data_IF_533528567258
#
_entry.id   IF_533528567258
#
_cell.length_a   1.000
_cell.length_b   1.000
_cell.length_c   1.000
_cell.angle_alpha   90.00
_cell.angle_beta   90.00
_cell.angle_gamma   90.00
#
_symmetry.space_group_name_H-M   'P 1'
#
loop_
_entity.id
_entity.type
_entity.pdbx_description
1 polymer ?
#
# COMPACT_ATOMS: atom_id res chain seq x y z
N UNK A 1 59.36 -5.71 -46.49
CA UNK A 1 58.34 -6.18 -46.45
C UNK A 1 57.68 -5.67 -44.70
N UNK A 2 56.38 -4.49 -45.00
CA UNK A 2 55.75 -4.49 -44.07
C UNK A 2 54.07 -4.87 -43.81
N UNK A 3 53.83 -5.84 -43.41
CA UNK A 3 52.72 -6.15 -43.44
C UNK A 3 51.62 -5.26 -42.49
N UNK A 4 50.73 -4.72 -43.39
CA UNK A 4 49.36 -4.32 -42.95
C UNK A 4 48.58 -4.10 -42.35
N UNK A 5 47.97 -5.36 -40.80
CA UNK A 5 47.33 -5.82 -40.32
C UNK A 5 46.53 -4.30 -40.34
N UNK A 6 44.86 -4.92 -41.57
CA UNK A 6 43.75 -3.93 -41.34
C UNK A 6 42.66 -4.46 -40.45
N UNK A 7 42.68 -3.71 -39.11
CA UNK A 7 41.51 -4.05 -37.92
C UNK A 7 40.07 -3.91 -38.05
N UNK A 8 39.31 -4.41 -38.79
CA UNK A 8 37.67 -4.33 -38.55
C UNK A 8 37.00 -4.58 -37.13
N UNK A 9 36.92 -2.62 -36.90
CA UNK A 9 36.32 -2.57 -35.78
C UNK A 9 34.61 -2.93 -36.03
N UNK A 10 34.13 -4.24 -36.02
CA UNK A 10 32.97 -3.92 -35.65
C UNK A 10 31.99 -3.14 -34.81
N UNK A 11 31.10 -2.22 -35.13
CA UNK A 11 30.54 -1.33 -34.46
C UNK A 11 29.66 -1.94 -34.69
N UNK A 12 29.24 -2.88 -33.04
CA UNK A 12 27.89 -3.45 -32.90
C UNK A 12 27.30 -2.22 -32.44
N UNK A 13 26.51 -1.65 -32.94
CA UNK A 13 24.87 -0.78 -33.11
C UNK A 13 24.58 -1.55 -32.14
N UNK A 14 24.48 -1.23 -30.79
CA UNK A 14 23.01 -2.07 -29.59
C UNK A 14 21.89 -0.87 -30.22
N UNK A 15 20.99 -1.14 -31.46
CA UNK A 15 19.61 -0.80 -31.37
C UNK A 15 19.10 -1.06 -30.22
N UNK A 16 18.77 -0.16 -29.33
CA UNK A 16 18.04 -0.03 -28.25
C UNK A 16 16.53 -0.27 -28.52
N UNK A 17 15.88 -1.92 -28.60
CA UNK A 17 14.92 -2.28 -28.63
C UNK A 17 13.49 -1.01 -27.29
N UNK A 18 12.56 -0.31 -27.97
CA UNK A 18 12.03 0.70 -27.26
C UNK A 18 11.71 -0.39 -26.36
N UNK A 19 12.19 -0.28 -25.23
CA UNK A 19 11.33 -0.72 -23.93
C UNK A 19 9.91 -0.78 -24.36
N UNK A 20 8.97 -1.24 -24.32
CA UNK A 20 7.04 -0.87 -24.93
C UNK A 20 7.19 -0.93 -23.47
N UNK A 21 5.85 0.31 -22.99
CA UNK A 21 5.25 0.80 -22.01
C UNK A 21 4.94 -0.34 -20.99
N UNK A 22 5.43 -0.82 -19.81
CA UNK A 22 4.80 -2.35 -19.17
C UNK A 22 3.66 -1.40 -17.88
N UNK A 23 2.45 -2.14 -17.89
CA UNK A 23 1.77 -0.93 -17.08
C UNK A 23 0.56 -0.32 -17.41
N UNK A 24 -0.36 -0.33 -16.40
CA UNK A 24 -1.56 0.73 -17.66
C UNK A 24 -0.88 2.41 -16.70
N UNK A 25 -1.37 3.30 -17.39
CA UNK A 25 -1.09 4.49 -17.13
C UNK A 25 -1.77 5.22 -16.25
N UNK A 26 -1.38 5.65 -15.39
CA UNK A 26 -2.24 6.55 -14.28
C UNK A 26 -1.81 7.47 -12.96
N UNK A 27 -2.23 8.43 -13.16
CA UNK A 27 -2.19 9.79 -12.84
C UNK A 27 -2.59 9.92 -11.17
N UNK A 28 -1.01 10.41 -11.20
CA UNK A 28 -0.73 11.08 -9.29
C UNK A 28 -0.64 12.11 -9.27
N UNK A 29 -1.40 13.07 -8.68
CA UNK A 29 -1.16 14.62 -7.99
C UNK A 29 0.30 14.71 -7.17
N UNK A 30 1.14 15.89 -7.65
CA UNK A 30 2.45 15.98 -6.18
C UNK A 30 2.00 17.20 -6.05
N UNK A 31 1.96 17.41 -4.56
CA UNK A 31 0.71 18.88 -3.86
C UNK A 31 2.00 19.49 -3.31
N UNK A 32 1.90 20.80 -3.14
CA UNK A 32 2.70 21.84 -2.53
C UNK A 32 2.18 22.80 -1.50
N UNK A 33 0.66 23.24 -1.78
CA UNK A 33 -0.02 23.56 -0.81
C UNK A 33 -1.39 23.65 -1.46
N UNK A 34 -2.75 23.43 -0.27
CA UNK A 34 -3.88 23.74 -0.62
C UNK A 34 -4.63 24.16 -1.94
N UNK A 35 -5.31 23.01 -2.85
CA UNK A 35 -5.15 23.64 -4.37
C UNK A 35 -4.06 23.56 -5.31
N UNK A 36 -2.96 23.22 -4.69
CA UNK A 36 -1.75 23.11 -5.83
C UNK A 36 -1.32 22.30 -5.81
N UNK A 37 -1.99 21.02 -6.89
CA UNK A 37 -1.48 20.23 -6.65
C UNK A 37 -1.00 19.65 -9.16
N UNK A 38 -0.07 19.22 -8.76
CA UNK A 38 0.12 19.00 -10.42
C UNK A 38 0.39 17.83 -11.20
N UNK A 39 0.03 17.51 -11.98
CA UNK A 39 -0.66 15.58 -12.11
C UNK A 39 0.90 15.53 -12.38
N UNK A 40 1.67 13.78 -12.26
CA UNK A 40 2.31 13.40 -12.50
C UNK A 40 1.79 12.20 -13.28
N UNK A 41 2.95 11.57 -14.13
CA UNK A 41 2.61 10.51 -15.24
C UNK A 41 3.20 9.49 -14.34
N UNK A 42 2.43 8.50 -13.82
CA UNK A 42 3.01 7.07 -13.46
C UNK A 42 2.19 5.85 -14.10
N UNK A 43 2.59 4.50 -13.92
CA UNK A 43 2.21 3.52 -14.29
C UNK A 43 1.65 2.53 -12.98
N UNK A 44 0.56 1.92 -13.25
CA UNK A 44 0.55 0.76 -12.43
C UNK A 44 0.67 -0.43 -12.35
N UNK A 45 1.59 -1.33 -12.07
CA UNK A 45 2.31 -2.64 -12.25
C UNK A 45 1.88 -3.58 -11.90
N UNK A 46 1.78 -4.58 -12.35
CA UNK A 46 1.14 -6.01 -12.03
C UNK A 46 2.60 -6.86 -11.28
N UNK A 47 2.07 -7.17 -10.26
CA UNK A 47 2.79 -7.75 -8.94
C UNK A 47 3.04 -8.98 -9.79
N UNK A 48 4.57 -9.96 -9.75
CA UNK A 48 4.69 -10.94 -10.45
C UNK A 48 3.90 -12.38 -10.02
N UNK A 49 3.28 -12.36 -8.74
CA UNK A 49 3.22 -13.23 -8.40
C UNK A 49 1.26 -14.16 -9.09
N UNK A 50 0.92 -12.38 -9.72
CA UNK A 50 -0.50 -12.97 -10.10
C UNK A 50 -0.68 -13.12 -11.93
N UNK A 51 0.87 -12.69 -12.35
CA UNK A 51 0.94 -12.77 -13.78
C UNK A 51 1.96 -13.49 -14.37
N UNK A 52 2.91 -14.48 -13.48
CA UNK A 52 3.73 -15.86 -13.69
C UNK A 52 4.11 -16.68 -12.62
N UNK A 53 4.44 -17.55 -13.64
CA UNK A 53 4.64 -19.01 -12.64
C UNK A 53 5.85 -18.57 -11.52
N UNK A 54 6.79 -17.97 -12.06
CA UNK A 54 8.15 -18.28 -11.22
C UNK A 54 9.14 -16.61 -11.56
N UNK A 55 9.37 -16.11 -10.34
CA UNK A 55 9.87 -14.91 -10.69
C UNK A 55 11.11 -14.96 -11.54
N UNK A 56 11.86 -15.90 -11.34
CA UNK A 56 13.34 -15.70 -12.06
C UNK A 56 13.11 -16.00 -13.67
N UNK A 57 11.89 -16.03 -14.08
CA UNK A 57 11.78 -16.70 -15.39
C UNK A 57 10.44 -15.56 -15.85
N UNK A 58 9.80 -15.15 -14.96
CA UNK A 58 9.18 -13.62 -15.58
C UNK A 58 9.78 -12.73 -16.56
N UNK A 59 9.71 -12.87 -17.67
CA UNK A 59 10.33 -12.56 -19.33
C UNK A 59 8.89 -11.89 -19.58
N UNK A 60 7.89 -12.25 -19.61
CA UNK A 60 6.58 -11.74 -20.29
C UNK A 60 6.19 -10.42 -20.24
N UNK A 61 5.99 -9.65 -21.56
CA UNK A 61 5.41 -8.51 -20.91
C UNK A 61 4.03 -8.39 -20.86
N UNK A 62 3.76 -8.52 -19.65
CA UNK A 62 1.92 -7.94 -19.36
C UNK A 62 1.49 -7.49 -20.22
N UNK A 63 0.66 -8.03 -21.24
CA UNK A 63 0.04 -7.27 -22.36
C UNK A 63 -1.58 -6.38 -21.05
N UNK A 64 -1.91 -4.91 -21.58
CA UNK A 64 -2.82 -4.08 -21.31
C UNK A 64 -4.16 -4.98 -21.44
N UNK A 65 -4.66 -6.21 -21.80
CA UNK A 65 -5.49 -6.63 -21.86
C UNK A 65 -5.67 -8.12 -20.90
N UNK A 66 -4.77 -8.37 -20.20
CA UNK A 66 -4.49 -9.08 -19.09
C UNK A 66 -4.57 -8.33 -17.45
N UNK A 67 -4.48 -7.06 -17.98
CA UNK A 67 -4.94 -6.34 -16.29
C UNK A 67 -6.04 -6.46 -16.40
N UNK A 68 -7.17 -6.00 -17.31
CA UNK A 68 -8.88 -6.20 -17.48
C UNK A 68 -9.05 -7.56 -17.06
N UNK A 69 -8.83 -8.43 -18.01
CA UNK A 69 -9.22 -10.03 -18.40
C UNK A 69 -8.72 -11.00 -16.89
N UNK A 70 -7.38 -10.85 -16.53
CA UNK A 70 -6.77 -11.55 -15.90
C UNK A 70 -6.64 -11.46 -14.32
N UNK A 71 -6.56 -9.91 -14.36
CA UNK A 71 -6.64 -9.25 -12.80
C UNK A 71 -7.06 -8.31 -12.62
N UNK A 72 -8.67 -8.52 -13.52
CA UNK A 72 -9.73 -7.42 -13.24
C UNK A 72 -9.23 -6.21 -12.59
N UNK A 73 -8.70 -5.49 -13.08
CA UNK A 73 -7.83 -4.40 -12.77
C UNK A 73 -8.16 -3.45 -13.95
N UNK A 74 -9.10 -2.52 -14.21
CA UNK A 74 -9.52 -0.95 -14.95
C UNK A 74 -9.16 0.48 -14.53
N UNK A 75 -8.45 0.91 -15.80
CA UNK A 75 -8.39 2.76 -15.15
C UNK A 75 -9.28 3.64 -16.36
N UNK A 76 -10.35 4.09 -15.35
CA UNK A 76 -11.11 5.21 -15.91
C UNK A 76 -9.97 6.77 -15.59
N UNK A 77 -10.90 7.52 -16.03
CA UNK A 77 -10.11 9.11 -16.09
C UNK A 77 -9.06 9.33 -16.26
N UNK A 78 -8.08 8.11 -16.12
CA UNK A 78 -6.43 8.52 -15.74
C UNK A 78 -6.14 8.51 -14.27
N UNK A 79 -6.70 8.53 -13.42
CA UNK A 79 -6.37 8.82 -12.25
C UNK A 79 -7.66 7.71 -11.27
N UNK A 80 -8.40 6.93 -11.70
CA UNK A 80 -9.42 6.30 -11.26
C UNK A 80 -9.11 4.80 -11.18
N UNK A 81 -8.70 3.70 -10.43
CA UNK A 81 -8.25 2.64 -10.76
C UNK A 81 -9.13 1.12 -9.94
N UNK A 82 -9.48 0.71 -10.52
CA UNK A 82 -10.70 -0.38 -9.98
C UNK A 82 -10.76 -1.78 -9.78
N UNK A 83 -10.12 -2.32 -8.78
CA UNK A 83 -9.55 -3.63 -8.74
C UNK A 83 -11.27 -4.16 -8.39
N UNK A 84 -11.64 -5.43 -9.57
CA UNK A 84 -12.70 -6.15 -8.94
C UNK A 84 -12.03 -7.71 -8.51
N UNK A 85 -12.66 -8.11 -7.20
CA UNK A 85 -12.53 -9.68 -6.69
C UNK A 85 -12.80 -10.44 -7.94
N UNK A 86 -11.99 -11.98 -7.79
CA UNK A 86 -12.16 -13.16 -8.46
C UNK A 86 -11.72 -14.22 -8.18
N UNK A 87 -11.87 -15.54 -8.83
CA UNK A 87 -11.91 -16.58 -7.97
C UNK A 87 -10.60 -16.93 -7.41
N UNK A 88 -9.59 -16.26 -7.92
CA UNK A 88 -8.04 -16.51 -7.46
C UNK A 88 -7.37 -15.77 -6.34
N UNK A 89 -8.03 -15.16 -5.47
CA UNK A 89 -7.91 -14.53 -4.44
C UNK A 89 -7.47 -13.07 -4.68
N UNK A 90 -7.20 -12.18 -5.60
CA UNK A 90 -7.27 -11.41 -6.12
C UNK A 90 -6.60 -10.55 -6.21
N UNK A 91 -6.02 -9.03 -6.72
CA UNK A 91 -4.39 -8.85 -7.74
C UNK A 91 -4.24 -7.68 -6.64
N UNK A 92 -2.76 -7.45 -7.26
CA UNK A 92 -1.91 -6.46 -6.42
C UNK A 92 -0.87 -5.74 -7.39
N UNK A 93 -0.97 -4.31 -7.70
CA UNK A 93 -0.25 -3.70 -8.12
C UNK A 93 0.34 -2.77 -7.48
N UNK A 94 1.85 -2.18 -8.17
CA UNK A 94 2.66 -1.59 -7.49
C UNK A 94 2.80 -0.36 -8.71
N UNK A 95 2.67 0.90 -7.84
CA UNK A 95 3.31 2.49 -8.65
C UNK A 95 4.73 2.46 -8.82
N UNK A 96 4.68 2.70 -10.50
CA UNK A 96 5.90 2.73 -11.49
C UNK A 96 6.21 3.98 -12.07
N UNK A 97 7.22 4.54 -12.23
CA UNK A 97 7.83 5.85 -12.93
C UNK A 97 9.01 5.26 -13.78
N UNK A 98 8.83 5.35 -15.25
CA UNK A 98 9.50 4.77 -16.41
C UNK A 98 10.05 3.82 -15.97
N UNK A 99 10.81 3.02 -15.99
CA UNK A 99 11.79 1.28 -15.53
C UNK A 99 11.58 0.91 -14.14
N UNK A 100 11.36 1.68 -13.37
CA UNK A 100 11.61 1.57 -11.89
C UNK A 100 10.19 1.99 -11.40
N UNK A 101 10.28 0.97 -9.86
CA UNK A 101 9.21 1.78 -8.80
C UNK A 101 9.06 3.07 -8.74
N UNK A 102 7.91 3.72 -8.31
CA UNK A 102 8.18 4.95 -7.90
C UNK A 102 8.35 5.29 -6.62
N UNK A 103 9.28 5.75 -6.30
CA UNK A 103 9.99 5.64 -4.11
C UNK A 103 9.21 7.11 -3.86
N UNK A 104 8.18 6.64 -2.97
CA UNK A 104 7.97 7.66 -2.00
C UNK A 104 8.94 8.27 -1.14
N UNK A 105 8.74 9.10 -0.47
CA UNK A 105 9.53 9.39 1.29
C UNK A 105 8.64 10.17 1.96
N UNK A 106 7.73 9.52 2.43
CA UNK A 106 6.48 9.73 3.32
C UNK A 106 6.83 10.69 5.00
N UNK A 107 8.26 10.45 5.69
CA UNK A 107 8.39 11.38 6.53
C UNK A 107 8.21 12.67 5.85
N UNK A 108 7.24 13.48 7.23
CA UNK A 108 7.13 14.97 7.61
C UNK A 108 5.74 15.40 5.76
N UNK A 109 5.08 14.14 5.42
CA UNK A 109 4.59 14.19 4.20
C UNK A 109 3.10 13.99 4.24
N UNK A 110 2.23 13.58 3.59
CA UNK A 110 0.82 13.69 3.79
C UNK A 110 0.39 12.86 2.65
N UNK A 111 -0.03 11.80 2.42
CA UNK A 111 -0.68 10.84 1.33
C UNK A 111 -2.44 10.57 1.43
N UNK A 112 -2.83 11.34 0.19
CA UNK A 112 -4.39 11.49 -0.05
C UNK A 112 -5.08 10.74 -0.93
N UNK A 113 -6.14 9.87 -0.84
CA UNK A 113 -7.03 8.98 -2.33
C UNK A 113 -8.27 8.94 -1.31
N UNK A 114 -8.81 9.21 -2.79
CA UNK A 114 -10.36 8.88 -2.81
C UNK A 114 -10.51 7.44 -2.97
N UNK A 115 -11.71 6.93 -2.18
CA UNK A 115 -11.79 5.29 -2.40
C UNK A 115 -13.62 5.01 -2.09
N UNK A 116 -13.73 4.21 -3.04
CA UNK A 116 -15.43 3.89 -2.92
C UNK A 116 -15.14 2.38 -2.32
N UNK A 117 -15.98 1.96 -1.50
CA UNK A 117 -16.20 0.87 -1.06
C UNK A 117 -17.09 0.05 -0.61
N UNK A 118 -18.17 0.73 -1.80
CA UNK A 118 -19.71 0.38 -1.45
C UNK A 118 -20.12 -0.80 -1.63
N UNK A 119 -18.84 -1.44 -2.25
CA UNK A 119 -19.45 -3.13 -2.63
C UNK A 119 -18.61 -3.74 -2.06
N UNK A 120 -16.97 -3.58 -1.53
CA UNK A 120 -16.93 -4.38 -0.81
C UNK A 120 -17.22 -5.23 1.11
N UNK A 121 -17.37 -6.43 0.50
CA UNK A 121 -18.62 -7.09 1.32
C UNK A 121 -17.29 -7.50 2.53
N UNK A 122 -17.96 -7.85 3.31
CA UNK A 122 -16.90 -9.06 4.66
C UNK A 122 -16.31 -10.14 4.02
N UNK A 123 -15.10 -10.77 4.61
CA UNK A 123 -14.28 -11.74 4.03
C UNK A 123 -13.41 -10.85 2.75
N UNK A 124 -13.05 -9.53 3.11
CA UNK A 124 -12.59 -8.90 1.57
C UNK A 124 -12.11 -7.65 2.16
N UNK A 125 -10.08 -7.78 1.65
CA UNK A 125 -9.31 -6.17 1.82
C UNK A 125 -9.45 -5.90 0.78
N UNK A 126 -9.65 -4.69 0.54
CA UNK A 126 -8.91 -3.89 -0.27
C UNK A 126 -8.28 -3.22 0.58
N UNK A 127 -7.20 -3.21 -0.03
CA UNK A 127 -5.39 -2.83 0.55
C UNK A 127 -4.81 -1.48 0.05
N UNK A 128 -4.30 -0.42 0.75
CA UNK A 128 -3.06 0.34 0.12
C UNK A 128 -2.85 1.07 0.94
N UNK A 129 -1.19 1.09 0.76
CA UNK A 129 -0.17 0.80 1.73
C UNK A 129 1.06 1.15 1.58
N UNK A 130 2.19 1.00 1.88
CA UNK A 130 3.74 1.52 1.42
C UNK A 130 4.65 0.28 1.92
N UNK A 131 5.29 -0.37 0.68
CA UNK A 131 6.54 -1.22 0.93
C UNK A 131 8.02 -0.54 0.80
N UNK A 132 9.08 -1.34 1.29
CA UNK A 132 9.88 -0.92 1.35
C UNK A 132 10.81 -1.72 0.22
N UNK A 133 10.32 -1.97 -0.55
CA UNK A 133 10.81 -2.44 -1.98
C UNK A 133 11.90 -1.80 -2.97
N UNK A 134 12.78 -2.20 -3.32
CA UNK A 134 13.74 -1.92 -3.81
C UNK A 134 13.17 -1.15 -5.54
N UNK A 135 13.83 -0.09 -5.29
CA UNK A 135 12.97 0.89 -6.53
C UNK A 135 13.14 -0.44 -7.82
N UNK A 136 14.10 -0.77 -8.51
CA UNK A 136 14.35 -1.71 -9.64
C UNK A 136 13.87 -3.18 -9.47
N UNK A 137 13.06 -3.31 -8.66
CA UNK A 137 12.18 -4.86 -8.15
C UNK A 137 13.50 -5.62 -7.89
N UNK A 138 14.28 -5.46 -7.51
CA UNK A 138 15.75 -6.51 -7.37
C UNK A 138 16.43 -6.94 -8.34
N UNK A 139 16.33 -6.44 -9.02
CA UNK A 139 17.16 -6.60 -10.67
C UNK A 139 18.27 -7.17 -10.21
N UNK A 140 19.13 -6.71 -9.46
CA UNK A 140 20.60 -6.98 -9.10
C UNK A 140 21.02 -8.43 -8.69
N UNK A 141 20.03 -8.63 -7.32
CA UNK A 141 19.93 -9.17 -6.24
C UNK A 141 20.08 -10.97 -6.48
N UNK A 142 18.39 -10.68 -7.89
CA UNK A 142 18.25 -12.24 -7.63
C UNK A 142 17.63 -12.35 -9.56
N UNK A 143 18.29 -12.15 -10.20
CA UNK A 143 18.61 -11.98 -11.77
C UNK A 143 17.60 -11.59 -12.39
N UNK A 144 16.23 -11.22 -11.59
CA UNK A 144 15.10 -11.23 -12.16
C UNK A 144 14.80 -10.09 -13.32
N UNK A 145 13.68 -10.04 -13.89
CA UNK A 145 13.59 -8.74 -15.18
C UNK A 145 13.50 -7.76 -14.12
N UNK A 146 13.05 -7.38 -12.97
CA UNK A 146 12.88 -5.97 -12.66
C UNK A 146 11.60 -5.43 -12.27
N UNK A 147 11.61 -4.06 -11.86
CA UNK A 147 10.43 -3.34 -11.42
C UNK A 147 9.27 -3.33 -12.65
N UNK A 148 9.63 -3.56 -14.11
CA UNK A 148 8.66 -3.50 -14.87
C UNK A 148 7.97 -4.84 -15.09
N UNK A 149 8.19 -5.70 -14.56
CA UNK A 149 7.82 -6.98 -14.13
C UNK A 149 7.18 -7.39 -13.11
N UNK A 150 6.89 -6.49 -11.87
CA UNK A 150 6.56 -6.74 -10.68
C UNK A 150 6.82 -7.26 -9.99
N UNK A 151 8.71 -7.26 -10.29
CA UNK A 151 9.18 -8.06 -9.19
C UNK A 151 9.33 -7.60 -7.74
N UNK A 152 10.55 -7.90 -7.07
CA UNK A 152 11.29 -7.39 -5.86
C UNK A 152 9.80 -7.34 -4.51
N UNK A 153 8.86 -7.89 -4.77
CA UNK A 153 7.98 -7.74 -3.36
C UNK A 153 8.35 -8.27 -1.96
N UNK A 154 8.39 -7.81 -1.29
CA UNK A 154 8.32 -8.32 0.38
C UNK A 154 6.97 -7.52 0.95
N UNK A 155 7.13 -7.70 2.48
CA UNK A 155 6.21 -6.84 3.51
C UNK A 155 6.65 -7.68 4.63
N UNK A 156 5.64 -7.57 5.80
CA UNK A 156 5.41 -6.89 7.17
C UNK A 156 5.76 -8.45 8.01
N UNK A 157 5.43 -9.34 6.99
CA UNK A 157 4.83 -10.99 7.57
C UNK A 157 6.27 -11.09 7.73
N UNK A 158 6.05 -12.57 8.90
CA UNK A 158 7.00 -13.74 9.25
C UNK A 158 7.87 -13.79 8.13
N UNK A 159 7.25 -14.19 7.16
CA UNK A 159 7.68 -15.32 6.16
C UNK A 159 8.60 -14.00 5.17
N UNK A 160 10.08 -14.79 4.55
CA UNK A 160 10.82 -13.90 3.83
C UNK A 160 10.52 -13.90 2.19
N UNK A 161 10.52 -13.10 1.16
CA UNK A 161 11.17 -12.06 1.82
C UNK A 161 10.57 -10.75 2.59
N UNK A 162 10.92 -10.28 3.81
CA UNK A 162 10.31 -9.03 4.64
C UNK A 162 10.58 -7.72 4.69
N UNK A 163 10.17 -6.77 5.00
CA UNK A 163 10.47 -5.60 4.49
C UNK A 163 9.26 -4.61 5.49
N UNK A 164 9.54 -3.64 5.82
CA UNK A 164 9.18 -2.64 6.24
C UNK A 164 7.34 -2.84 5.71
N UNK A 165 6.17 -2.45 5.68
CA UNK A 165 5.15 -2.50 5.64
C UNK A 165 4.59 -1.40 6.27
N UNK A 166 4.03 -0.39 5.78
CA UNK A 166 2.66 0.19 6.28
C UNK A 166 1.43 0.65 5.58
N UNK A 167 0.78 0.01 6.37
CA UNK A 167 -1.05 -0.12 5.72
C UNK A 167 -1.91 1.18 5.84
N UNK A 168 -2.14 1.77 4.73
CA UNK A 168 -2.75 3.26 4.73
C UNK A 168 -3.93 2.38 5.39
N UNK A 169 -4.57 1.72 4.58
CA UNK A 169 -5.62 1.20 4.82
C UNK A 169 -5.92 -0.36 4.43
N UNK A 170 -6.17 -1.50 5.50
CA UNK A 170 -6.58 -2.82 5.19
C UNK A 170 -8.08 -2.51 5.52
N UNK A 171 -9.61 -2.52 4.77
CA UNK A 171 -10.99 -2.26 4.78
C UNK A 171 -11.58 -3.47 3.81
N UNK A 172 -12.81 -3.33 4.43
CA UNK A 172 -13.99 -3.50 4.03
C UNK A 172 -15.12 -2.52 3.91
N UNK A 173 -15.91 -2.48 3.79
CA UNK A 173 -17.61 -1.63 3.77
C UNK A 173 -18.10 -1.51 5.09
N UNK A 174 -17.67 -2.80 6.37
CA UNK A 174 -17.59 -2.67 7.63
C UNK A 174 -16.28 -3.04 8.39
N UNK A 175 -15.37 -2.69 8.09
CA UNK A 175 -14.40 -2.44 8.88
C UNK A 175 -12.96 -1.77 8.64
N UNK A 176 -12.20 -1.66 9.07
CA UNK A 176 -11.41 -0.53 8.61
C UNK A 176 -9.95 -0.47 9.76
N UNK A 177 -8.52 -1.08 9.06
CA UNK A 177 -7.65 -0.62 10.27
C UNK A 177 -6.60 0.48 9.10
N UNK A 178 -5.07 1.00 9.69
CA UNK A 178 -4.53 0.93 9.21
C UNK A 178 -3.29 0.70 10.50
N UNK A 179 -2.09 0.19 9.61
CA UNK A 179 -0.90 -0.64 11.06
C UNK A 179 0.09 -0.30 10.09
N UNK A 180 1.13 0.01 10.98
CA UNK A 180 2.60 0.10 10.67
C UNK A 180 2.89 -1.80 10.83
N UNK A 181 3.92 -1.76 10.49
CA UNK A 181 4.79 -3.41 10.35
C UNK A 181 6.15 -2.96 10.65
N UNK A 182 6.86 -2.56 11.54
CA UNK A 182 7.79 -2.14 11.85
C UNK A 182 9.10 -3.31 11.73
N UNK A 183 10.34 -2.94 11.38
CA UNK A 183 11.06 -4.05 11.07
C UNK A 183 12.72 -3.99 11.93
N UNK A 184 13.03 -4.40 12.20
CA UNK A 184 14.15 -4.27 12.41
C UNK A 184 15.47 -4.85 11.27
N UNK A 185 16.04 -3.45 10.85
CA UNK A 185 16.76 -3.86 9.68
C UNK A 185 18.46 -4.60 9.95
N UNK A 186 18.62 -4.82 11.74
CA UNK A 186 19.65 -5.62 11.54
C UNK A 186 19.33 -7.32 11.83
N UNK A 187 18.23 -7.53 12.21
CA UNK A 187 18.08 -8.88 12.78
C UNK A 187 17.03 -9.06 11.34
N UNK A 188 16.91 -8.63 10.21
CA UNK A 188 16.58 -9.23 9.07
C UNK A 188 14.55 -9.78 9.54
N UNK A 189 13.97 -8.82 10.48
CA UNK A 189 12.76 -9.08 11.04
C UNK A 189 11.61 -8.19 11.03
N UNK A 190 10.81 -8.42 10.29
CA UNK A 190 9.67 -8.02 10.50
C UNK A 190 8.61 -8.07 12.10
N UNK A 191 7.83 -7.36 12.09
CA UNK A 191 6.56 -7.40 12.92
C UNK A 191 5.42 -7.67 12.25
N UNK A 192 5.27 -9.35 11.79
CA UNK A 192 4.02 -9.55 11.14
C UNK A 192 2.22 -9.41 11.88
N UNK A 193 2.20 -9.03 12.98
CA UNK A 193 1.09 -8.54 14.03
C UNK A 193 0.84 -6.80 13.56
N UNK A 194 2.15 -6.17 13.49
CA UNK A 194 2.33 -4.76 13.27
C UNK A 194 1.54 -3.72 14.61
N UNK A 195 1.52 -2.95 14.62
CA UNK A 195 0.60 -1.83 15.53
C UNK A 195 -0.05 -1.29 14.57
N UNK A 196 -1.49 -2.04 15.13
CA UNK A 196 -2.73 -1.06 13.85
C UNK A 196 -3.61 -0.24 14.80
N UNK A 197 -4.52 0.57 14.19
CA UNK A 197 -4.94 1.44 14.87
C UNK A 197 -6.92 0.44 14.47
N UNK A 198 -7.68 -0.21 14.98
CA UNK A 198 -8.62 -0.51 14.42
C UNK A 198 -10.03 0.19 15.22
N UNK A 199 -10.90 0.83 14.96
CA UNK A 199 -12.12 1.50 16.06
C UNK A 199 -12.73 1.03 16.52
N UNK A 200 -13.40 -0.19 16.05
CA UNK A 200 -14.32 -1.06 16.25
C UNK A 200 -13.55 -1.71 17.59
N UNK A 201 -13.04 -2.64 17.84
CA UNK A 201 -13.06 -3.29 18.81
C UNK A 201 -12.81 -2.47 20.31
N UNK A 202 -11.95 -1.13 19.73
CA UNK A 202 -11.70 -0.13 21.17
C UNK A 202 -13.22 0.96 21.11
N UNK A 203 -14.35 0.31 21.13
CA UNK A 203 -15.66 0.72 21.35
C UNK A 203 -16.53 1.62 20.51
N UNK A 204 -15.79 2.04 19.62
CA UNK A 204 -16.52 3.23 18.30
C UNK A 204 -17.14 2.50 16.75
N UNK A 205 -17.87 1.24 17.66
CA UNK A 205 -18.56 0.85 16.45
C UNK A 205 -19.62 1.36 15.83
N UNK A 206 -19.60 2.67 15.84
CA UNK A 206 -20.39 3.58 14.57
C UNK A 206 -19.80 4.61 14.09
N UNK A 207 -18.16 3.99 14.07
CA UNK A 207 -17.35 5.49 13.47
C UNK A 207 -17.44 5.00 11.90
N UNK A 208 -17.03 3.70 11.69
CA UNK A 208 -16.86 2.99 10.15
C UNK A 208 -17.75 1.86 9.86
N UNK A 209 -18.46 1.86 8.67
CA UNK A 209 -19.44 1.47 8.26
C UNK A 209 -20.68 1.82 7.21
N UNK A 210 -21.51 0.90 7.15
CA UNK A 210 -22.36 0.97 6.18
C UNK A 210 -23.50 2.11 6.47
N UNK A 211 -24.20 3.49 6.27
CA UNK A 211 -25.11 3.88 6.26
C UNK A 211 -25.08 5.26 7.00
N UNK A 212 -26.17 6.10 6.82
CA UNK A 212 -25.93 7.26 7.43
C UNK A 212 -25.60 7.53 8.97
N UNK A 213 -25.85 6.29 9.43
CA UNK A 213 -25.48 6.54 11.31
C UNK A 213 -23.64 6.49 11.52
N UNK A 214 -23.62 6.24 10.58
CA UNK A 214 -21.84 6.00 10.76
C UNK A 214 -20.96 7.30 10.61
N UNK A 215 -19.92 7.57 11.40
CA UNK A 215 -19.52 8.73 10.97
C UNK A 215 -18.50 8.95 9.56
N UNK A 216 -18.12 7.94 8.67
CA UNK A 216 -17.31 7.80 7.48
C UNK A 216 -18.73 6.48 6.96
N UNK A 217 -19.32 6.85 6.22
CA UNK A 217 -20.56 5.77 5.49
C UNK A 217 -19.63 5.66 4.61
N UNK A 218 -19.94 4.28 4.26
CA UNK A 218 -19.26 3.11 3.22
C UNK A 218 -20.02 3.17 2.11
N UNK A 219 -21.14 3.63 2.57
CA UNK A 219 -22.03 3.12 1.08
C UNK A 219 -21.63 4.51 0.22
N UNK A 220 -20.85 5.09 0.06
CA UNK A 220 -20.62 6.35 -0.50
C UNK A 220 -19.19 6.40 -0.71
N UNK A 221 -18.61 6.95 -1.79
CA UNK A 221 -16.95 7.56 -1.51
C UNK A 221 -16.87 8.12 -0.53
N UNK A 222 -15.60 8.38 0.06
CA UNK A 222 -14.37 9.34 0.70
C UNK A 222 -13.41 9.23 0.83
N UNK A 223 -12.67 10.07 1.17
CA UNK A 223 -10.88 10.70 1.22
C UNK A 223 -10.28 10.17 2.13
N UNK A 224 -9.43 9.55 2.14
CA UNK A 224 -8.49 8.74 3.41
C UNK A 224 -7.65 9.89 3.12
N UNK A 225 -7.23 10.86 4.21
CA UNK A 225 -6.09 11.71 4.35
C UNK A 225 -4.70 10.70 5.48
N UNK A 226 -3.58 10.61 5.25
CA UNK A 226 -2.56 9.75 5.74
C UNK A 226 -1.20 10.69 6.37
N UNK A 227 -0.78 11.28 7.51
CA UNK A 227 0.01 12.29 7.46
C UNK A 227 1.51 11.24 8.12
N UNK A 228 2.44 11.89 7.92
CA UNK A 228 3.32 10.59 8.84
C UNK A 228 4.46 11.99 9.83
N UNK A 229 4.37 12.17 10.98
CA UNK A 229 5.01 13.42 11.60
C UNK A 229 5.87 12.82 12.10
N UNK A 230 6.97 13.83 11.68
CA UNK A 230 8.61 13.17 12.42
C UNK A 230 8.57 13.98 13.78
N UNK A 231 9.48 13.79 14.61
CA UNK A 231 9.77 14.49 15.44
C UNK A 231 10.19 15.25 15.99
N UNK A 232 11.17 16.30 14.49
CA UNK A 232 11.31 17.77 14.62
C UNK A 232 10.54 18.44 13.19
N UNK A 233 9.76 17.71 12.99
CA UNK A 233 8.97 18.67 11.70
C UNK A 233 9.71 18.65 10.60
N UNK A 234 10.64 18.04 10.23
CA UNK A 234 11.93 17.71 8.99
C UNK A 234 11.39 16.59 8.27
N UNK A 235 11.82 16.54 6.90
CA UNK A 235 11.67 15.54 6.52
C UNK A 235 13.05 14.33 6.55
N UNK A 236 13.84 14.81 7.27
CA UNK A 236 15.12 13.99 7.83
C UNK A 236 14.80 13.40 9.29
N UNK A 237 13.80 13.69 9.94
CA UNK A 237 13.28 13.47 11.10
C UNK A 237 12.78 11.72 11.40
N UNK A 238 12.81 11.66 12.62
CA UNK A 238 12.80 10.14 13.02
C UNK A 238 11.12 10.30 12.66
N UNK A 239 10.29 8.96 11.93
CA UNK A 239 8.21 9.22 12.59
C UNK A 239 8.37 9.18 14.15
N UNK A 240 7.96 10.34 13.99
CA UNK A 240 6.71 10.24 15.72
C UNK A 240 5.29 9.86 15.76
N UNK A 241 4.69 9.82 14.69
CA UNK A 241 3.04 9.67 14.72
C UNK A 241 3.01 9.58 13.34
N UNK A 242 1.60 9.03 13.30
CA UNK A 242 0.95 8.32 12.09
C UNK A 242 -0.22 8.79 12.37
N UNK A 243 -1.06 9.71 11.45
CA UNK A 243 -2.18 10.82 11.96
C UNK A 243 -2.94 9.97 10.84
N UNK A 244 -3.75 9.17 10.70
CA UNK A 244 -5.16 9.70 9.54
C UNK A 244 -6.33 10.07 10.08
N UNK A 245 -7.19 10.86 9.00
CA UNK A 245 -8.07 11.36 9.08
C UNK A 245 -9.18 11.23 7.85
N UNK A 246 -10.20 11.46 7.47
CA UNK A 246 -11.36 11.30 6.59
C UNK A 246 -11.71 12.56 5.90
N UNK A 247 -11.96 12.64 5.08
CA UNK A 247 -12.94 13.44 4.38
C UNK A 247 -14.06 12.93 3.50
N UNK A 248 -15.64 13.26 3.87
CA UNK A 248 -16.81 13.15 3.22
C UNK A 248 -17.92 13.98 3.47
N UNK A 249 -18.39 14.32 2.10
CA UNK A 249 -19.54 15.31 1.91
C UNK A 249 -19.10 16.79 2.31
N UNK A 250 -17.55 16.83 2.16
CA UNK A 250 -17.12 18.04 2.30
C UNK A 250 -16.96 18.31 3.82
N UNK A 251 -17.06 17.38 4.91
CA UNK A 251 -16.68 17.12 6.18
C UNK A 251 -15.55 16.19 6.61
N UNK A 252 -14.61 17.05 7.01
CA UNK A 252 -13.29 16.39 8.21
C UNK A 252 -14.30 15.42 9.16
N UNK A 253 -13.33 14.19 9.27
CA UNK A 253 -14.05 13.30 10.18
C UNK A 253 -12.42 12.84 10.28
N UNK A 254 -12.45 12.80 12.18
CA UNK A 254 -10.87 12.39 12.54
C UNK A 254 -11.33 11.09 13.23
N UNK A 255 -9.75 10.20 13.14
CA UNK A 255 -10.25 9.35 13.88
C UNK A 255 -10.50 9.57 15.11
N UNK A 256 -11.39 8.41 15.89
CA UNK A 256 -11.97 8.74 16.80
C UNK A 256 -10.75 8.50 18.26
N UNK A 257 -11.02 9.62 19.55
CA UNK A 257 -9.72 8.90 20.75
C UNK A 257 -10.22 7.90 21.48
N UNK A 258 -9.22 6.98 21.46
CA UNK A 258 -9.60 5.55 22.06
C UNK A 258 -9.18 5.91 23.42
N UNK A 259 -9.17 4.79 24.38
CA UNK A 259 -8.63 4.62 25.46
C UNK A 259 -7.38 4.96 25.73
N UNK A 260 -6.87 5.80 26.97
CA UNK A 260 -5.24 6.51 26.86
C UNK A 260 -5.51 7.60 26.24
N UNK A 261 -6.38 8.25 25.33
CA UNK A 261 -5.87 9.26 24.64
C UNK A 261 -5.68 9.68 23.38
N UNK A 262 -5.70 8.51 22.52
CA UNK A 262 -5.27 7.99 21.69
C UNK A 262 -5.78 8.38 20.41
N UNK A 263 -5.47 9.09 19.02
CA UNK A 263 -5.77 9.09 17.71
C UNK A 263 -4.92 8.55 16.77
N UNK A 264 -4.13 8.21 17.07
CA UNK A 264 -3.05 8.22 15.69
C UNK A 264 -1.89 6.54 16.50
N UNK A 265 -1.39 6.15 15.52
CA UNK A 265 -0.14 5.56 15.81
C UNK A 265 0.64 6.25 16.05
N UNK A 266 1.48 5.94 17.53
CA UNK A 266 2.96 6.81 17.99
C UNK A 266 3.31 5.23 18.99
N UNK A 267 4.58 5.51 19.45
CA UNK A 267 5.38 4.58 20.09
C UNK A 267 3.91 4.10 21.66
N UNK A 268 3.94 5.30 21.95
CA UNK A 268 2.97 5.06 23.41
C UNK A 268 1.62 4.62 22.97
N UNK A 269 0.93 4.47 21.70
CA UNK A 269 -0.20 3.91 21.15
C UNK A 269 0.42 2.29 21.05
N UNK A 270 0.90 2.06 20.43
CA UNK A 270 1.57 0.80 20.43
C UNK A 270 2.05 -0.05 22.01
N UNK A 271 2.83 0.92 22.78
CA UNK A 271 2.93 0.29 24.31
C UNK A 271 1.86 -0.14 25.00
N UNK A 272 0.90 1.15 24.66
CA UNK A 272 -0.08 1.08 25.79
C UNK A 272 -1.25 0.47 25.01
N UNK A 273 -1.64 0.25 23.58
CA UNK A 273 -2.44 -0.98 23.28
C UNK A 273 -1.89 -2.21 22.37
N UNK A 274 -0.70 -2.47 23.38
CA UNK A 274 -0.41 -3.64 23.01
C UNK A 274 -1.40 -4.35 22.60
N UNK A 275 -1.48 -5.05 20.94
CA UNK A 275 -2.76 -5.62 21.27
C UNK A 275 -2.77 -7.03 21.58
N UNK A 276 -3.67 -7.78 21.95
CA UNK A 276 -3.54 -9.41 23.26
C UNK A 276 -3.60 -10.28 22.12
N UNK A 277 -3.18 -9.78 21.11
CA UNK A 277 -2.51 -10.72 19.49
C UNK A 277 -1.57 -11.11 19.70
N UNK A 278 -0.65 -10.45 20.32
CA UNK A 278 0.73 -11.32 20.31
C UNK A 278 0.48 -12.19 21.29
N UNK A 279 1.17 -14.04 20.69
CA UNK A 279 1.76 -14.65 21.58
C UNK A 279 2.71 -14.18 22.98
N UNK A 280 2.20 -14.85 24.08
CA UNK A 280 3.48 -14.55 25.13
C UNK A 280 4.99 -14.52 24.74
N UNK A 281 5.95 -13.48 24.77
CA UNK A 281 6.96 -13.89 24.10
C UNK A 281 7.32 -13.68 22.56
N UNK A 282 6.29 -12.61 22.19
CA UNK A 282 6.77 -11.48 20.84
C UNK A 282 6.98 -10.53 21.48
N UNK A 283 7.72 -10.58 22.36
CA UNK A 283 7.84 -8.60 22.88
C UNK A 283 8.98 -8.10 22.28
N UNK A 284 8.75 -6.79 21.98
CA UNK A 284 9.77 -5.67 21.73
C UNK A 284 10.85 -5.95 20.70
N UNK A 285 11.09 -6.66 19.69
CA UNK A 285 12.11 -6.55 19.01
C UNK A 285 12.11 -5.73 18.07
N UNK A 286 11.08 -4.63 17.74
CA UNK A 286 11.28 -3.91 16.62
C UNK A 286 11.22 -2.86 17.29
N UNK A 287 10.87 -2.11 18.05
CA UNK A 287 11.21 -0.87 19.03
C UNK A 287 9.81 0.33 18.55
N UNK A 288 8.95 -0.47 18.18
CA UNK A 288 7.93 1.08 18.30
C UNK A 288 7.95 1.13 16.51
N UNK A 289 6.87 2.44 15.80
CA UNK A 289 7.03 2.59 14.98
C UNK A 289 8.59 4.02 14.81
N UNK A 290 8.77 4.65 15.77
CA UNK A 290 10.05 5.19 15.31
C UNK A 290 11.03 4.62 15.04
N UNK A 291 11.77 3.71 15.60
CA UNK A 291 12.99 2.77 15.41
C UNK A 291 12.79 1.86 14.25
N UNK A 292 11.38 1.59 14.09
CA UNK A 292 11.47 0.23 13.26
C UNK A 292 10.59 0.35 12.08
N UNK A 293 10.37 1.36 11.53
CA UNK A 293 9.29 2.61 10.62
C UNK A 293 10.49 3.38 9.83
N UNK A 294 11.26 4.43 10.48
CA UNK A 294 11.96 5.12 10.11
C UNK A 294 12.72 5.10 9.01
N UNK A 295 13.54 3.27 9.77
CA UNK A 295 14.71 3.24 8.45
C UNK A 295 14.16 2.98 6.97
N UNK A 296 13.30 2.11 6.84
CA UNK A 296 12.61 1.77 5.74
C UNK A 296 12.02 2.90 5.21
N UNK A 297 11.38 3.76 5.17
CA UNK A 297 10.83 5.07 5.36
C UNK A 297 11.72 6.79 4.80
N UNK A 298 13.20 6.53 5.14
CA UNK A 298 13.94 6.89 4.99
C UNK A 298 15.00 6.58 3.57
N UNK A 299 15.03 5.02 3.08
CA UNK A 299 15.24 4.80 1.95
C UNK A 299 14.41 5.17 0.68
N UNK A 300 12.97 5.11 1.16
CA UNK A 300 11.91 5.56 -0.22
C UNK A 300 11.52 4.08 -0.01
N UNK A 301 10.02 4.30 0.07
CA UNK A 301 9.01 3.30 -0.09
C UNK A 301 8.14 3.56 -1.48
N UNK A 302 7.37 2.04 -1.86
CA UNK A 302 7.36 1.66 -2.76
C UNK A 302 5.13 1.95 -2.47
N UNK A 303 4.57 2.65 -2.81
CA UNK A 303 2.83 2.72 -3.30
C UNK A 303 2.19 1.59 -3.77
N UNK A 304 1.61 0.62 -2.79
CA UNK A 304 1.14 -0.51 -3.49
C UNK A 304 -0.31 -0.15 -3.01
N UNK A 305 -1.02 -1.16 -4.19
CA UNK A 305 -2.93 -0.83 -4.14
C UNK A 305 -3.28 -2.58 -4.74
N UNK A 306 -4.23 -2.98 -3.80
CA UNK A 306 -4.61 -4.17 -4.03
C UNK A 306 -6.14 -4.44 -3.64
N UNK A 307 -7.06 -5.61 -3.97
CA UNK A 307 -8.52 -6.16 -3.46
C UNK A 307 -7.90 -7.67 -3.17
N UNK A 308 -8.03 -8.20 -2.40
CA UNK A 308 -8.04 -9.75 -2.02
C UNK A 308 -8.58 -9.94 -0.92
N UNK A 309 -8.75 -11.60 -0.47
CA UNK A 309 -9.77 -11.92 0.26
C UNK A 309 -9.11 -13.52 0.40
N UNK A 310 -9.24 -13.57 1.60
CA UNK A 310 -9.14 -15.03 2.47
C UNK A 310 -10.11 -16.03 2.31
N UNK A 311 -10.84 -16.94 1.66
CA UNK A 311 -11.95 -17.17 1.85
C UNK A 311 -12.04 -19.04 2.11
N UNK A 312 -10.81 -19.29 2.59
CA UNK A 312 -10.35 -21.03 2.72
C UNK A 312 -10.15 -21.01 3.97
N UNK A 313 -9.17 -20.34 4.59
CA UNK A 313 -8.19 -19.87 5.95
C UNK A 313 -9.10 -18.89 6.85
N UNK A 314 -8.94 -17.74 7.29
CA UNK A 314 -9.24 -17.00 8.61
C UNK A 314 -10.66 -16.28 7.91
N UNK A 315 -11.10 -16.53 6.36
CA UNK A 315 -12.48 -15.42 6.18
C UNK A 315 -12.56 -14.08 6.25
N UNK A 316 -11.09 -13.36 6.53
CA UNK A 316 -10.63 -12.21 6.63
C UNK A 316 -11.03 -11.84 8.59
N UNK A 317 -10.73 -13.49 8.99
CA UNK A 317 -11.96 -12.47 10.58
C UNK A 317 -10.71 -12.01 11.45
N UNK A 318 -9.65 -11.52 10.99
CA UNK A 318 -8.71 -11.01 12.04
C UNK A 318 -9.50 -9.31 11.76
N UNK A 319 -9.92 -9.45 10.23
CA UNK A 319 -10.08 -7.37 10.13
C UNK A 319 -11.67 -7.35 10.76
N UNK A 320 -12.50 -8.04 9.87
CA UNK A 320 -14.09 -8.05 10.17
C UNK A 320 -14.71 -8.07 11.07
N UNK A 321 -14.18 -9.82 11.62
CA UNK A 321 -14.97 -10.46 12.57
C UNK A 321 -15.41 -10.22 14.02
N UNK A 322 -15.98 -10.56 14.89
CA UNK A 322 -16.01 -9.99 16.17
C UNK A 322 -14.94 -10.95 17.18
N UNK A 323 -13.67 -10.07 17.52
CA UNK A 323 -14.39 -8.61 18.02
C UNK A 323 -13.85 -7.42 17.04
N UNK A 324 -12.96 -7.58 16.02
CA UNK A 324 -12.67 -6.57 15.48
C UNK A 324 -13.53 -5.97 14.32
N UNK A 325 -14.74 -6.53 14.09
CA UNK A 325 -15.70 -5.99 13.20
C UNK A 325 -16.76 -7.16 13.37
N UNK A 326 -18.57 -6.46 12.79
CA UNK A 326 -19.35 -7.14 12.73
C UNK A 326 -19.34 -7.96 11.48
N UNK A 327 -18.87 -8.86 11.09
CA UNK A 327 -18.86 -10.03 9.97
C UNK A 327 -19.39 -11.00 10.69
N UNK A 328 -19.82 -11.86 9.78
CA UNK A 328 -19.82 -13.38 10.06
C UNK A 328 -19.12 -14.27 9.53
N UNK A 329 -18.80 -15.15 10.38
CA UNK A 329 -17.67 -16.38 10.24
C UNK A 329 -17.39 -16.50 8.81
N UNK A 330 -18.36 -17.04 7.93
CA UNK A 330 -18.72 -17.48 6.66
C UNK A 330 -19.73 -16.47 5.77
N UNK A 331 -18.79 -15.48 5.14
CA UNK A 331 -19.00 -14.46 3.90
C UNK A 331 -19.27 -14.72 2.97
N UNK A 332 -20.17 -14.82 1.87
CA UNK A 332 -20.64 -14.71 0.75
C UNK A 332 -20.64 -13.94 0.22
N UNK A 333 -19.62 -13.11 -0.43
CA UNK A 333 -19.42 -11.70 -1.65
C UNK A 333 -18.31 -11.86 -2.93
N UNK A 334 -18.97 -12.49 -3.49
CA UNK A 334 -18.44 -12.92 -4.96
C UNK A 334 -17.79 -11.50 -5.39
N UNK A 335 -19.04 -10.65 -5.16
CA UNK A 335 -18.78 -9.46 -6.54
C UNK A 335 -18.49 -7.80 -5.33
N UNK A 336 -16.92 -8.31 -5.15
CA UNK A 336 -16.36 -6.77 -4.65
C UNK A 336 -15.94 -6.12 -5.24
N UNK A 337 -15.54 -5.20 -4.99
CA UNK A 337 -14.92 -3.95 -6.27
C UNK A 337 -14.40 -3.25 -5.64
N UNK A 338 -13.46 -2.52 -5.38
CA UNK A 338 -12.89 -1.33 -4.75
C UNK A 338 -12.30 -0.73 -6.13
N UNK A 339 -12.73 1.16 -5.50
CA UNK A 339 -11.59 1.68 -6.74
C UNK A 339 -10.96 2.87 -5.96
N UNK A 340 -9.96 3.42 -6.24
CA UNK A 340 -9.22 4.41 -5.95
C UNK A 340 -8.83 5.25 -6.63
N UNK A 341 -9.02 6.64 -6.16
CA UNK A 341 -9.15 7.56 -7.32
C UNK A 341 -8.13 8.93 -6.42
N UNK A 342 -8.16 10.01 -7.24
CA UNK A 342 -7.63 11.05 -7.10
C UNK A 342 -6.19 11.13 -5.66
N UNK A 343 -5.19 10.21 -6.38
CA UNK A 343 -3.79 9.93 -5.04
C UNK A 343 -3.09 11.08 -5.57
N UNK A 344 -3.29 11.46 -4.15
CA UNK A 344 -2.10 12.96 -3.95
C UNK A 344 -1.01 12.84 -3.11
N UNK A 345 -0.22 13.22 -3.85
CA UNK A 345 1.36 13.39 -2.10
C UNK A 345 1.66 14.64 -2.05
N UNK A 346 1.96 15.34 -0.92
CA UNK A 346 2.88 16.15 -0.49
C UNK A 346 3.38 16.84 0.79
N UNK A 347 3.36 18.14 1.29
CA UNK A 347 4.06 18.47 2.50
C UNK A 347 2.48 17.92 3.53
N UNK A 348 2.65 18.11 4.64
CA UNK A 348 1.36 17.70 5.53
C UNK A 348 0.63 19.45 5.07
N UNK A 349 -1.36 18.79 5.12
CA UNK A 349 -1.63 20.27 4.84
C UNK A 349 -1.53 20.89 3.50
N UNK A 350 -1.48 20.01 2.38
CA UNK A 350 -1.21 20.39 0.77
C UNK A 350 -1.60 19.80 -0.02
N UNK A 351 -2.45 17.92 0.72
CA UNK A 351 -3.04 17.23 -0.04
C UNK A 351 -4.83 17.69 -0.57
N UNK A 352 -4.92 17.95 1.03
CA UNK A 352 -6.66 18.54 1.59
C UNK A 352 -7.00 19.80 0.39
N UNK A 353 -8.11 19.86 -0.26
CA UNK A 353 -8.78 20.32 -0.77
C UNK A 353 -10.24 21.69 -0.26
#
# INVERSE_FOLDING_TARGET
MLHIISLIICLMVAIAVPVTPQGLDFTLYMCTSPGNCQPEQTRLIADWYYVCEDQVTCNETVPLEMYEKQLHVTITNGDEMTFAHYQRGGSRLFMGSGDQYKMFYPLNREITFDVDMSTVGCGRNAAAGFNAMPADGGHAEFGYAGALYGTGFCDGQDDPPNCLEMDIIEANSLATMFTAHPCNSTAGKCSAYGCGLNSYPLGHKDFYGRGQNYAVDTNKPFTIITRFITTDGMDTGDLKEVQQLYVQNGQMIFTPEVEGGFSSLSDEFCDYHYIPTFPPGYEDYFHGITDGVTPGMKKGVVLIFGLWGDADDTYMGWLDQEPYGPCPVEPNNPNSTVTFSNVRFGPIGSTAE
#
